data_IF_089235980094
#
_entry.id   IF_089235980094
#
_cell.length_a   1.000
_cell.length_b   1.000
_cell.length_c   1.000
_cell.angle_alpha   90.00
_cell.angle_beta   90.00
_cell.angle_gamma   90.00
#
_symmetry.space_group_name_H-M   'P 1'
#
loop_
_entity.id
_entity.type
_entity.pdbx_description
1 polymer ?
#
# COMPACT_ATOMS: atom_id res chain seq x y z
N UNK A 1 16.28 -14.96 -0.38
CA UNK A 1 15.11 -14.68 -0.48
C UNK A 1 15.41 -13.18 -0.27
N UNK A 2 15.57 -12.46 -1.12
CA UNK A 2 15.51 -10.44 -0.90
C UNK A 2 14.64 -9.65 -0.34
N UNK A 3 14.52 -8.66 0.26
CA UNK A 3 13.86 -7.98 0.64
C UNK A 3 12.86 -7.72 -0.64
N UNK A 4 13.47 -7.45 -1.68
CA UNK A 4 13.20 -6.88 -3.45
C UNK A 4 12.06 -7.84 -3.85
N UNK A 5 12.69 -8.92 -3.91
CA UNK A 5 12.02 -10.31 -4.37
C UNK A 5 10.52 -10.75 -3.21
N UNK A 6 10.81 -10.41 -1.93
CA UNK A 6 9.27 -10.82 -0.95
C UNK A 6 8.54 -9.95 -1.29
N UNK A 7 9.03 -8.46 -1.75
CA UNK A 7 8.48 -7.36 -1.86
C UNK A 7 7.39 -7.33 -3.24
N UNK A 8 7.68 -8.30 -4.23
CA UNK A 8 7.64 -7.97 -5.66
C UNK A 8 7.01 -9.46 -5.78
N UNK A 9 6.82 -10.35 -4.96
CA UNK A 9 6.00 -12.06 -5.13
C UNK A 9 4.58 -10.98 -4.07
N UNK A 10 4.65 -10.52 -3.28
CA UNK A 10 3.51 -10.14 -2.30
C UNK A 10 2.44 -9.10 -3.00
N UNK A 11 3.76 -8.27 -4.03
CA UNK A 11 2.18 -7.66 -5.02
C UNK A 11 2.03 -8.42 -6.28
N UNK A 12 2.99 -9.53 -6.56
CA UNK A 12 1.89 -10.43 -7.66
C UNK A 12 1.81 -11.37 -7.23
N UNK A 13 1.17 -12.15 -6.03
CA UNK A 13 0.25 -12.64 -5.28
C UNK A 13 -1.09 -12.28 -5.06
N UNK A 14 -0.93 -10.70 -4.86
CA UNK A 14 -2.10 -9.48 -4.70
C UNK A 14 -2.84 -9.66 -6.27
N UNK A 15 -2.57 -9.33 -7.14
CA UNK A 15 -2.68 -9.26 -8.44
C UNK A 15 -3.36 -10.07 -8.32
N UNK A 16 -2.77 -11.37 -8.75
CA UNK A 16 -3.42 -13.03 -9.11
C UNK A 16 -4.58 -13.01 -8.05
N UNK A 17 -4.56 -12.67 -6.91
CA UNK A 17 -5.93 -12.78 -6.29
C UNK A 17 -6.39 -11.52 -6.05
N UNK A 18 -6.48 -10.68 -6.46
CA UNK A 18 -7.41 -9.25 -6.24
C UNK A 18 -8.92 -9.62 -7.48
N UNK A 19 -9.70 -9.24 -6.40
CA UNK A 19 -10.78 -9.46 -6.96
C UNK A 19 -11.42 -8.60 -7.84
N UNK A 20 -11.16 -7.90 -8.31
CA UNK A 20 -11.16 -6.91 -9.50
C UNK A 20 -10.73 -7.60 -10.71
N UNK A 21 -10.93 -6.68 -12.00
CA UNK A 21 -10.58 -7.50 -13.08
C UNK A 21 -8.89 -7.09 -13.62
N UNK A 22 -8.27 -7.96 -14.06
CA UNK A 22 -6.88 -7.30 -14.59
C UNK A 22 -6.97 -6.19 -15.31
N UNK A 23 -8.10 -6.01 -16.16
CA UNK A 23 -8.49 -4.57 -17.31
C UNK A 23 -8.26 -3.63 -16.36
N UNK A 24 -8.98 -3.92 -14.92
CA UNK A 24 -9.08 -2.56 -14.08
C UNK A 24 -8.15 -2.18 -13.00
N UNK A 25 -7.25 -3.23 -12.69
CA UNK A 25 -5.97 -2.29 -12.48
C UNK A 25 -5.03 -2.37 -13.24
N UNK A 26 -5.10 -2.40 -14.66
CA UNK A 26 -4.17 -1.67 -15.93
C UNK A 26 -4.68 -0.95 -16.01
N UNK A 27 -6.03 -0.44 -16.14
CA UNK A 27 -6.77 1.08 -16.26
C UNK A 27 -6.23 1.84 -15.16
N UNK A 28 -5.89 1.53 -13.78
CA UNK A 28 -5.57 2.03 -12.84
C UNK A 28 -3.95 2.72 -13.01
N UNK A 29 -3.44 1.83 -13.52
CA UNK A 29 -1.85 1.84 -13.70
C UNK A 29 -1.94 3.17 -14.58
N UNK A 30 -2.86 2.91 -16.14
CA UNK A 30 -2.56 3.71 -17.30
C UNK A 30 -2.90 5.16 -17.00
N UNK A 31 -3.94 5.50 -15.63
CA UNK A 31 -4.69 6.78 -15.31
C UNK A 31 -3.49 6.96 -14.47
N UNK A 32 -2.85 6.13 -13.59
CA UNK A 32 -2.05 7.17 -12.78
C UNK A 32 -0.57 7.70 -13.58
N UNK A 33 -0.41 7.15 -14.81
CA UNK A 33 0.54 7.33 -15.84
C UNK A 33 0.45 8.36 -16.41
N UNK A 34 -0.73 8.54 -17.21
CA UNK A 34 -1.17 10.02 -17.60
C UNK A 34 -1.14 11.11 -16.65
N UNK A 35 -1.51 10.83 -14.99
CA UNK A 35 -1.90 11.62 -14.21
C UNK A 35 -0.04 12.48 -14.06
N UNK A 36 0.94 11.22 -14.22
CA UNK A 36 2.21 11.47 -13.89
C UNK A 36 2.90 12.51 -15.08
N UNK A 37 2.57 11.84 -16.00
CA UNK A 37 3.21 12.73 -17.47
C UNK A 37 2.38 14.20 -17.69
N UNK A 38 1.51 14.31 -17.22
CA UNK A 38 0.36 15.90 -17.03
C UNK A 38 1.45 16.63 -16.12
N UNK A 39 1.97 16.12 -15.22
CA UNK A 39 2.77 16.73 -13.73
C UNK A 39 3.64 17.91 -14.66
N UNK A 40 3.89 18.77 -14.42
CA UNK A 40 5.21 20.01 -14.62
C UNK A 40 6.27 19.32 -13.74
N UNK A 41 7.26 19.66 -15.29
CA UNK A 41 8.48 18.60 -14.65
C UNK A 41 9.14 19.08 -13.16
N UNK A 42 9.00 20.04 -12.59
CA UNK A 42 9.42 20.55 -11.34
C UNK A 42 8.79 19.58 -10.16
N UNK A 43 7.19 19.18 -10.50
CA UNK A 43 6.21 18.40 -9.35
C UNK A 43 6.50 16.76 -9.43
N UNK A 44 7.25 16.18 -11.14
CA UNK A 44 7.71 15.65 -11.10
C UNK A 44 8.67 14.46 -10.02
N UNK A 45 9.67 15.15 -9.90
CA UNK A 45 10.48 14.32 -8.18
C UNK A 45 9.29 13.81 -7.06
N UNK A 46 8.27 15.29 -6.97
CA UNK A 46 7.85 14.28 -5.55
C UNK A 46 6.96 13.32 -5.83
N UNK A 47 6.17 12.80 -7.55
CA UNK A 47 5.33 11.86 -7.42
C UNK A 47 6.15 10.74 -6.75
N UNK A 48 4.60 9.89 -6.23
CA UNK A 48 5.22 8.76 -5.78
C UNK A 48 5.09 7.44 -7.24
N UNK A 49 6.34 7.26 -7.89
CA UNK A 49 6.97 6.35 -8.82
C UNK A 49 6.71 5.30 -8.50
N UNK A 50 6.14 4.77 -7.17
CA UNK A 50 6.02 2.98 -7.00
C UNK A 50 4.27 3.08 -7.37
N UNK A 51 3.73 3.83 -6.98
CA UNK A 51 2.10 4.04 -7.57
C UNK A 51 2.14 3.91 -9.57
N UNK A 52 3.26 4.03 -9.94
CA UNK A 52 3.33 3.69 -11.39
C UNK A 52 3.72 2.34 -12.13
N UNK A 53 3.62 1.32 -11.14
CA UNK A 53 4.07 -0.23 -11.18
C UNK A 53 3.22 -0.98 -10.13
N UNK A 54 3.00 -0.43 -9.05
CA UNK A 54 2.27 -0.81 -7.90
C UNK A 54 0.96 -0.31 -8.04
N UNK A 55 -0.10 -1.41 -7.93
CA UNK A 55 -1.83 -0.91 -8.14
C UNK A 55 -2.07 -0.59 -6.70
N UNK A 56 -1.82 -1.12 -5.52
CA UNK A 56 -1.15 -0.97 -4.19
C UNK A 56 -0.77 0.68 -3.31
N UNK A 57 -1.47 1.36 -3.47
CA UNK A 57 -0.85 2.60 -2.73
C UNK A 57 -0.11 2.51 -1.57
N UNK A 58 -0.31 1.51 -0.80
CA UNK A 58 -0.25 1.09 0.84
C UNK A 58 0.44 0.10 1.27
N UNK A 59 1.16 -0.76 -0.52
CA UNK A 59 2.39 -1.97 0.25
C UNK A 59 3.09 -1.25 -0.14
N UNK A 60 4.38 -1.04 0.74
CA UNK A 60 5.51 -0.46 0.63
C UNK A 60 6.73 -0.82 0.98
N UNK A 61 8.04 -0.84 0.55
CA UNK A 61 9.24 -1.35 1.58
C UNK A 61 9.60 0.02 2.14
N UNK A 62 9.00 0.21 3.54
CA UNK A 62 8.86 1.47 4.27
C UNK A 62 10.66 1.65 4.67
N UNK A 63 11.02 0.96 5.08
CA UNK A 63 12.52 1.02 5.17
C UNK A 63 13.66 -0.15 5.10
N UNK A 64 14.89 0.14 5.08
CA UNK A 64 16.11 -0.85 4.47
C UNK A 64 16.47 -0.92 3.15
N UNK A 65 17.68 -2.13 3.11
CA UNK A 65 18.25 -2.31 1.80
C UNK A 65 17.63 -3.34 1.20
N UNK A 66 17.11 -3.09 -0.28
CA UNK A 66 16.31 -3.99 -0.83
C UNK A 66 17.19 -5.31 -1.50
N UNK A 67 18.20 -5.47 -1.25
CA UNK A 67 19.04 -6.26 -1.66
C UNK A 67 19.44 -7.17 -0.10
N UNK A 68 18.70 -6.97 0.62
CA UNK A 68 19.07 -7.62 2.06
C UNK A 68 18.46 -9.06 2.03
N UNK A 69 19.26 -10.14 2.34
CA UNK A 69 18.50 -11.62 2.62
C UNK A 69 17.57 -11.65 3.68
N UNK A 70 16.82 -12.27 3.81
CA UNK A 70 15.28 -12.18 4.30
C UNK A 70 15.45 -13.86 4.40
N UNK A 71 15.54 -14.36 6.20
CA UNK A 71 15.65 -15.72 6.32
C UNK A 71 14.33 -15.76 7.57
N UNK A 72 14.50 -14.99 8.21
CA UNK A 72 13.57 -14.87 9.46
C UNK A 72 12.70 -13.47 9.73
N UNK A 73 11.38 -13.27 9.94
CA UNK A 73 10.76 -11.82 10.20
C UNK A 73 9.77 -12.14 11.30
N UNK A 74 9.64 -10.41 11.58
CA UNK A 74 8.19 -10.58 12.53
C UNK A 74 7.32 -10.18 11.58
N UNK A 75 6.01 -10.68 11.58
CA UNK A 75 4.99 -10.22 10.86
C UNK A 75 4.36 -9.54 12.08
N UNK A 76 3.26 -8.55 12.07
CA UNK A 76 1.91 -8.32 12.86
C UNK A 76 1.02 -7.58 12.00
N UNK A 77 0.00 -7.18 12.42
CA UNK A 77 -1.16 -6.58 12.13
C UNK A 77 -1.00 -4.84 11.82
N UNK A 78 -0.48 -4.42 13.71
CA UNK A 78 0.07 -3.30 14.06
C UNK A 78 1.09 -3.19 14.16
N UNK A 79 2.10 -2.40 13.22
CA UNK A 79 3.29 -2.29 13.80
C UNK A 79 3.81 -1.04 13.89
N UNK A 80 3.88 -0.48 15.48
CA UNK A 80 4.34 0.72 16.66
C UNK A 80 5.53 0.93 16.57
N UNK A 81 6.15 1.68 17.80
CA UNK A 81 7.15 1.66 18.14
C UNK A 81 7.50 0.75 19.15
N UNK A 82 6.53 0.06 19.65
CA UNK A 82 6.23 -0.77 20.88
C UNK A 82 6.89 -2.33 20.04
N UNK A 83 6.35 -3.02 19.27
CA UNK A 83 6.85 -3.54 18.06
C UNK A 83 8.15 -3.52 17.83
N UNK A 84 8.62 -2.41 17.36
CA UNK A 84 10.15 -1.83 17.12
C UNK A 84 11.09 -2.32 18.03
N UNK A 85 10.57 -1.89 19.39
CA UNK A 85 11.68 -2.10 20.42
C UNK A 85 11.51 -3.43 20.85
N UNK A 86 10.21 -4.03 20.29
CA UNK A 86 10.33 -5.49 21.26
C UNK A 86 11.49 -6.61 19.68
N UNK A 87 11.09 -5.96 18.81
CA UNK A 87 11.66 -6.55 17.62
C UNK A 87 13.55 -6.48 18.10
N UNK A 88 13.94 -4.96 18.33
CA UNK A 88 15.38 -4.78 18.64
C UNK A 88 15.31 -5.37 20.11
N UNK A 89 15.19 -5.61 21.09
CA UNK A 89 15.23 -6.83 22.53
C UNK A 89 15.17 -8.22 22.10
N UNK A 90 14.64 -8.60 20.93
CA UNK A 90 14.99 -9.93 20.40
C UNK A 90 16.29 -10.44 19.84
N UNK A 91 16.71 -9.01 18.88
CA UNK A 91 17.98 -9.10 17.93
C UNK A 91 19.36 -9.27 19.36
N UNK A 92 18.82 -8.44 20.43
CA UNK A 92 19.71 -8.33 21.32
C UNK A 92 20.24 -9.41 22.45
N UNK A 93 19.06 -10.25 22.55
CA UNK A 93 18.69 -11.24 23.08
C UNK A 93 19.68 -12.74 21.94
N UNK A 94 19.93 -12.63 20.83
CA UNK A 94 20.32 -13.34 19.86
C UNK A 94 19.57 -14.26 19.18
N UNK A 95 17.86 -13.36 18.98
CA UNK A 95 16.87 -13.79 18.38
C UNK A 95 17.27 -13.48 16.91
N UNK A 96 17.48 -14.05 15.80
CA UNK A 96 17.84 -13.37 14.47
C UNK A 96 16.20 -13.18 14.02
N UNK A 97 16.41 -11.99 13.52
CA UNK A 97 15.41 -10.97 12.88
C UNK A 97 16.09 -10.41 11.63
N UNK A 98 15.26 -10.64 10.39
CA UNK A 98 16.31 -10.00 9.44
C UNK A 98 15.23 -8.95 8.73
N UNK A 99 14.24 -9.22 9.25
CA UNK A 99 12.76 -7.91 8.75
C UNK A 99 11.62 -7.80 9.46
N UNK A 100 10.46 -6.39 9.06
CA UNK A 100 9.59 -6.91 9.59
C UNK A 100 8.52 -6.30 8.39
N UNK A 101 7.30 -7.21 8.60
CA UNK A 101 6.15 -7.04 7.97
C UNK A 101 4.90 -6.57 8.59
N UNK A 102 4.61 -5.57 8.22
CA UNK A 102 3.61 -4.72 9.12
C UNK A 102 2.40 -4.64 8.13
N UNK A 103 0.94 -4.93 8.60
CA UNK A 103 -0.08 -4.95 7.56
C UNK A 103 0.02 -3.63 7.54
N UNK A 104 -0.23 -2.83 8.82
CA UNK A 104 -0.17 -0.99 8.93
C UNK A 104 1.60 -0.88 10.08
N UNK A 105 1.62 0.07 9.38
CA UNK A 105 2.49 0.47 10.15
C UNK A 105 2.64 2.60 10.40
N UNK A 106 2.77 2.93 11.09
CA UNK A 106 3.30 4.37 11.48
C UNK A 106 3.94 5.38 10.53
N UNK A 107 5.42 3.97 10.03
CA UNK A 107 6.24 4.80 9.04
C UNK A 107 6.01 5.01 8.04
N UNK A 108 5.32 6.06 7.64
CA UNK A 108 5.57 6.91 6.02
C UNK A 108 4.90 5.98 5.18
N UNK A 109 4.18 4.62 5.58
CA UNK A 109 3.56 4.12 3.81
C UNK A 109 2.78 4.55 3.99
N UNK A 110 2.07 5.48 4.27
CA UNK A 110 0.75 5.92 3.59
C UNK A 110 0.07 7.02 3.98
N UNK A 111 0.64 7.94 4.07
CA UNK A 111 -0.22 9.58 4.31
C UNK A 111 -1.66 9.53 3.67
N UNK A 112 -2.50 10.66 4.37
CA UNK A 112 -3.82 10.98 3.51
C UNK A 112 -3.31 11.37 2.07
N UNK A 113 -2.79 11.29 1.40
CA UNK A 113 -2.47 11.43 0.09
C UNK A 113 -2.54 10.13 -0.99
N UNK A 114 -3.00 9.04 -0.16
CA UNK A 114 -3.22 7.56 -0.57
C UNK A 114 -4.35 6.92 -0.39
N UNK A 115 -5.31 7.80 0.50
CA UNK A 115 -6.65 7.16 1.07
C UNK A 115 -7.10 7.20 -0.37
N UNK A 116 -7.20 7.34 -1.87
CA UNK A 116 -7.86 6.56 -2.83
C UNK A 116 -7.56 5.80 -3.57
N UNK A 117 -6.45 5.30 -3.14
CA UNK A 117 -5.92 4.14 -3.68
C UNK A 117 -5.99 2.71 -2.92
N UNK A 118 -6.32 2.96 -1.52
CA UNK A 118 -7.05 2.43 -0.79
C UNK A 118 -8.38 2.05 -0.51
N UNK A 119 -9.09 3.26 -0.73
CA UNK A 119 -10.80 3.18 -0.78
C UNK A 119 -11.41 3.37 -1.50
N UNK A 120 -11.12 3.96 -2.62
CA UNK A 120 -11.77 3.45 -4.11
C UNK A 120 -12.19 2.24 -4.42
N UNK A 121 -10.91 1.69 -4.09
CA UNK A 121 -11.25 -0.19 -4.38
C UNK A 121 -12.56 -0.58 -4.17
N UNK A 122 -12.93 0.24 -2.58
CA UNK A 122 -14.47 -0.79 -2.13
C UNK A 122 -15.85 0.06 -3.10
N UNK A 123 -15.24 1.24 -3.73
CA UNK A 123 -17.18 0.76 -4.51
C UNK A 123 -16.58 -0.22 -5.94
N UNK A 124 -15.57 -0.41 -6.52
CA UNK A 124 -15.47 -1.72 -7.38
C UNK A 124 -16.29 -2.74 -6.82
N UNK A 125 -15.18 -3.10 -5.70
CA UNK A 125 -15.76 -4.31 -5.22
C UNK A 125 -17.47 -4.64 -4.44
N UNK A 126 -17.82 -3.55 -4.19
CA UNK A 126 -19.81 -3.63 -4.08
C UNK A 126 -20.23 -3.46 -5.30
N UNK A 127 -19.77 -2.95 -6.13
CA UNK A 127 -20.49 -3.24 -7.88
C UNK A 127 -20.10 -4.33 -8.53
N UNK A 128 -19.08 -4.88 -7.84
CA UNK A 128 -18.75 -6.30 -8.32
C UNK A 128 -20.03 -7.37 -8.01
N UNK A 129 -20.31 -6.84 -6.59
CA UNK A 129 -21.40 -7.89 -6.05
C UNK A 129 -22.60 -7.40 -5.74
N UNK A 130 -22.98 -6.45 -6.81
CA UNK A 130 -24.36 -6.19 -7.51
C UNK A 130 -25.26 -4.82 -6.66
N UNK A 131 -24.25 -4.08 -5.73
CA UNK A 131 -24.32 -3.07 -5.39
C UNK A 131 -24.65 -1.58 -6.71
N UNK A 132 -25.48 -1.24 -7.02
CA UNK A 132 -25.33 -0.12 -7.84
C UNK A 132 -24.13 0.98 -7.49
N UNK A 133 -23.20 0.99 -8.47
CA UNK A 133 -22.26 2.63 -8.19
C UNK A 133 -22.54 3.48 -7.62
N UNK A 134 -24.08 3.94 -8.17
CA UNK A 134 -24.57 5.40 -7.35
C UNK A 134 -24.36 5.29 -6.25
N UNK A 135 -25.06 3.93 -5.37
CA UNK A 135 -25.10 3.62 -4.18
C UNK A 135 -23.96 3.34 -3.61
N UNK A 136 -23.00 2.36 -3.80
CA UNK A 136 -22.38 2.59 -3.00
C UNK A 136 -21.20 3.72 -2.68
N UNK A 137 -20.95 4.51 -4.16
CA UNK A 137 -20.53 6.07 -3.99
C UNK A 137 -21.06 6.84 -2.78
N UNK A 138 -22.42 6.82 -3.09
CA UNK A 138 -23.01 7.63 -2.24
C UNK A 138 -22.88 7.32 -0.40
N UNK A 139 -22.32 6.21 0.15
CA UNK A 139 -21.97 5.70 1.19
C UNK A 139 -20.52 5.64 1.03
N UNK A 140 -19.70 5.74 0.32
CA UNK A 140 -18.27 5.82 0.76
C UNK A 140 -17.55 7.09 0.47
N UNK A 141 -17.93 8.11 -0.82
CA UNK A 141 -17.51 9.14 -0.69
C UNK A 141 -17.37 9.94 0.40
N UNK A 142 -18.94 9.87 1.10
CA UNK A 142 -18.50 10.92 2.39
C UNK A 142 -17.45 10.46 3.44
N UNK A 143 -17.32 9.21 3.38
CA UNK A 143 -16.26 8.79 4.57
C UNK A 143 -14.75 9.50 4.06
N UNK A 144 -14.94 8.95 2.88
CA UNK A 144 -13.38 8.97 2.07
C UNK A 144 -12.86 10.73 1.97
N UNK A 145 -14.14 11.59 2.05
CA UNK A 145 -14.02 12.69 2.10
C UNK A 145 -13.80 13.31 3.48
N UNK A 146 -14.15 12.89 4.40
CA UNK A 146 -14.00 12.83 5.66
C UNK A 146 -12.54 12.95 5.84
N UNK A 147 -11.40 11.47 5.96
CA UNK A 147 -10.49 11.19 5.44
C UNK A 147 -9.75 12.22 5.04
N UNK A 148 -10.16 12.20 4.09
CA UNK A 148 -9.37 13.69 2.67
C UNK A 148 -9.22 14.92 3.90
N UNK A 149 -10.25 15.46 4.57
CA UNK A 149 -10.34 16.85 4.79
C UNK A 149 -9.32 16.96 6.71
N UNK A 150 -9.74 15.67 7.29
CA UNK A 150 -9.02 15.56 8.34
C UNK A 150 -10.00 15.77 9.24
N UNK A 151 -11.53 15.17 9.71
CA UNK A 151 -12.02 15.55 10.93
C UNK A 151 -11.19 15.44 12.35
N UNK A 152 -11.37 16.24 13.15
CA UNK A 152 -10.21 15.97 14.33
C UNK A 152 -10.46 14.78 15.27
#
# INVERSE_FOLDING_TARGET
MTVRELYEAAIELGIALDPRSQETLDAELARRKEEFEALPEWKKPYFDHERLRNPYGDVRIVNGPEDAEVFTALAGINIGTDEFLIADRLKDKGVPLDAIIAHHTSGTGIGRSHIDDITLINIDIFVREGVPRKEAEKVLLPWIDEWRTGSD
#
